data_IF_014377817359
#
_entry.id   IF_014377817359
#
_cell.length_a   1.000
_cell.length_b   1.000
_cell.length_c   1.000
_cell.angle_alpha   90.00
_cell.angle_beta   90.00
_cell.angle_gamma   90.00
#
_symmetry.space_group_name_H-M   'P 1'
#
loop_
_entity.id
_entity.type
_entity.pdbx_description
1 polymer ?
#
# COMPACT_ATOMS: atom_id res chain seq x y z
N UNK A 1 12.44 9.13 -61.30
CA UNK A 1 12.96 8.86 -59.86
C UNK A 1 12.75 10.03 -58.62
N UNK A 2 11.90 9.77 -58.02
CA UNK A 2 11.33 10.55 -56.65
C UNK A 2 12.98 10.03 -56.18
N UNK A 3 13.89 11.24 -55.46
CA UNK A 3 14.44 11.00 -54.50
C UNK A 3 14.07 11.29 -53.28
N UNK A 4 13.93 9.50 -52.67
CA UNK A 4 13.81 9.14 -51.34
C UNK A 4 14.54 10.06 -50.11
N UNK A 5 14.07 11.00 -49.88
CA UNK A 5 14.59 11.78 -48.54
C UNK A 5 15.02 11.36 -47.63
N UNK A 6 16.70 10.91 -47.33
CA UNK A 6 16.83 9.93 -46.07
C UNK A 6 16.50 11.34 -44.56
N UNK A 7 15.66 11.06 -44.02
CA UNK A 7 15.61 11.65 -42.56
C UNK A 7 16.86 11.20 -41.90
N UNK A 8 17.65 12.44 -42.04
CA UNK A 8 19.08 12.22 -41.26
C UNK A 8 18.40 13.24 -40.13
N UNK A 9 18.53 12.32 -38.88
CA UNK A 9 17.90 12.33 -37.54
C UNK A 9 19.43 13.44 -36.78
N UNK A 10 19.32 14.43 -37.09
CA UNK A 10 20.31 15.54 -36.51
C UNK A 10 20.57 15.26 -34.64
N UNK A 11 21.68 15.34 -34.19
CA UNK A 11 21.68 14.93 -32.74
C UNK A 11 20.80 15.78 -31.79
N UNK A 12 20.55 16.20 -31.81
CA UNK A 12 19.54 17.33 -31.33
C UNK A 12 17.67 15.94 -31.08
N UNK A 13 17.35 15.99 -32.47
CA UNK A 13 16.40 14.95 -32.14
C UNK A 13 16.55 13.45 -31.91
N UNK A 14 17.41 12.67 -31.49
CA UNK A 14 18.16 11.75 -31.00
C UNK A 14 17.90 12.18 -29.19
N UNK A 15 18.74 13.46 -29.12
CA UNK A 15 18.47 13.79 -27.51
C UNK A 15 17.19 13.70 -27.02
N UNK A 16 16.19 14.38 -27.78
CA UNK A 16 14.85 14.52 -27.62
C UNK A 16 13.92 12.98 -27.24
N UNK A 17 14.68 12.36 -28.44
CA UNK A 17 13.82 10.86 -28.32
C UNK A 17 14.30 10.11 -27.27
N UNK A 18 15.53 10.26 -26.80
CA UNK A 18 16.42 9.24 -25.90
C UNK A 18 15.83 10.03 -24.53
N UNK A 19 15.40 11.37 -24.16
CA UNK A 19 14.91 11.59 -23.46
C UNK A 19 13.47 12.00 -22.71
N UNK A 20 12.47 11.36 -23.68
CA UNK A 20 11.14 11.24 -23.71
C UNK A 20 11.39 9.31 -23.23
N UNK A 21 12.25 8.64 -23.55
CA UNK A 21 12.04 7.09 -23.05
C UNK A 21 12.59 7.44 -21.97
N UNK A 22 13.63 7.86 -21.72
CA UNK A 22 14.31 7.56 -20.37
C UNK A 22 13.04 8.06 -19.25
N UNK A 23 12.26 9.55 -19.96
CA UNK A 23 11.44 9.59 -18.88
C UNK A 23 9.94 8.21 -18.70
N UNK A 24 9.54 8.01 -19.77
CA UNK A 24 8.73 7.08 -19.74
C UNK A 24 9.47 5.88 -18.96
N UNK A 25 10.74 5.32 -18.95
CA UNK A 25 11.56 4.06 -17.96
C UNK A 25 11.57 4.40 -16.76
N UNK A 26 11.25 6.04 -16.34
CA UNK A 26 11.31 6.32 -15.26
C UNK A 26 9.81 6.19 -14.16
N UNK A 27 9.53 6.39 -15.22
CA UNK A 27 7.77 6.10 -14.76
C UNK A 27 7.55 4.83 -14.38
N UNK A 28 7.63 4.20 -15.12
CA UNK A 28 8.05 2.65 -15.06
C UNK A 28 8.40 2.12 -14.09
N UNK A 29 9.82 2.73 -13.63
CA UNK A 29 10.69 2.11 -12.53
C UNK A 29 10.09 2.91 -11.09
N UNK A 30 9.25 4.15 -11.38
CA UNK A 30 8.07 4.41 -9.81
C UNK A 30 7.55 4.11 -9.96
N UNK A 31 6.35 3.12 -10.67
CA UNK A 31 5.36 2.73 -10.74
C UNK A 31 6.03 1.04 -9.87
N UNK A 32 6.70 0.41 -10.70
CA UNK A 32 7.39 -0.80 -9.99
C UNK A 32 7.84 -0.62 -8.19
N UNK A 33 8.75 0.82 -8.50
CA UNK A 33 8.87 0.76 -6.54
C UNK A 33 8.24 0.97 -6.05
N UNK A 34 6.98 2.03 -6.46
CA UNK A 34 5.37 1.87 -5.37
C UNK A 34 5.15 0.63 -5.33
N UNK A 35 4.61 0.11 -6.14
CA UNK A 35 4.26 -1.55 -6.09
C UNK A 35 4.79 -2.43 -5.36
N UNK A 36 6.33 -2.15 -5.58
CA UNK A 36 6.96 -3.28 -4.63
C UNK A 36 7.26 -2.55 -2.80
N UNK A 37 6.96 -1.65 -2.78
CA UNK A 37 7.21 -0.74 -1.08
C UNK A 37 5.38 -1.21 -0.61
N UNK A 38 4.42 -1.21 -1.45
CA UNK A 38 2.99 -1.55 -1.27
C UNK A 38 3.14 -2.67 -1.16
N UNK A 39 2.79 -3.67 -2.62
CA UNK A 39 2.29 -5.17 -2.20
C UNK A 39 3.75 -5.84 -1.70
N UNK A 40 4.75 -5.84 -1.80
CA UNK A 40 5.82 -6.39 -1.99
C UNK A 40 5.95 -6.76 -0.24
N UNK A 41 5.64 -5.54 0.48
CA UNK A 41 5.68 -6.03 2.12
C UNK A 41 5.09 -5.69 2.78
N UNK A 42 4.58 -6.78 3.81
CA UNK A 42 3.46 -6.73 4.90
C UNK A 42 3.52 -5.35 5.60
N UNK A 43 4.73 -4.87 6.03
CA UNK A 43 4.72 -3.59 6.78
C UNK A 43 4.12 -2.33 6.49
N UNK A 44 3.71 -2.11 4.90
CA UNK A 44 2.94 -0.96 4.63
C UNK A 44 1.69 -1.35 5.08
N UNK A 45 1.03 -2.98 4.66
CA UNK A 45 -0.30 -3.20 4.75
C UNK A 45 -0.35 -3.10 6.42
N UNK A 46 0.22 -3.73 7.65
CA UNK A 46 0.27 -3.14 9.08
C UNK A 46 0.13 -1.74 9.03
N UNK A 47 0.86 -0.98 8.78
CA UNK A 47 0.58 0.34 8.69
C UNK A 47 -0.33 1.34 8.40
N UNK A 48 -1.17 0.46 7.23
CA UNK A 48 -2.82 0.72 6.66
C UNK A 48 -3.89 0.24 8.07
N UNK A 49 -3.41 -0.63 8.61
CA UNK A 49 -4.47 -1.53 9.55
C UNK A 49 -4.01 -0.04 10.84
N UNK A 50 -3.12 0.17 11.05
CA UNK A 50 -3.02 1.15 12.29
C UNK A 50 -3.59 2.45 11.97
N UNK A 51 -3.38 3.06 10.64
CA UNK A 51 -3.63 4.37 10.41
C UNK A 51 -5.45 3.87 10.19
N UNK A 52 -5.69 3.25 9.61
CA UNK A 52 -7.48 2.89 9.39
C UNK A 52 -7.98 3.11 10.94
N UNK A 53 -7.77 2.82 12.03
CA UNK A 53 -8.42 2.93 13.34
C UNK A 53 -9.17 1.53 13.36
N UNK A 54 -8.42 0.18 12.59
CA UNK A 54 -9.12 -1.13 12.12
C UNK A 54 -9.77 -1.42 13.60
N UNK A 55 -9.01 -1.15 14.61
CA UNK A 55 -9.31 -2.20 15.61
C UNK A 55 -10.35 -1.09 16.65
N UNK A 56 -11.05 -0.21 16.60
CA UNK A 56 -11.73 0.34 16.85
C UNK A 56 -12.80 0.22 16.17
N UNK A 57 -12.89 0.19 14.57
CA UNK A 57 -14.10 0.24 13.98
C UNK A 57 -14.26 -1.25 14.24
N UNK A 58 -13.53 -2.09 13.83
CA UNK A 58 -14.31 -3.93 13.89
C UNK A 58 -14.86 -3.92 15.48
N UNK A 59 -14.36 -2.97 16.39
CA UNK A 59 -14.58 -3.86 17.73
C UNK A 59 -16.10 -3.33 17.99
N UNK A 60 -16.46 -2.02 17.20
CA UNK A 60 -17.71 -1.70 17.65
C UNK A 60 -18.83 -2.31 16.70
N UNK A 61 -18.05 -3.17 15.70
CA UNK A 61 -19.68 -3.93 14.92
C UNK A 61 -19.48 -5.44 15.67
N UNK A 62 -18.39 -6.12 16.23
CA UNK A 62 -18.51 -7.25 17.17
C UNK A 62 -18.83 -6.64 17.64
N UNK A 63 -18.70 -6.13 18.52
CA UNK A 63 -19.64 -5.60 20.06
C UNK A 63 -21.20 -6.09 20.13
N UNK A 64 -21.77 -5.33 18.77
CA UNK A 64 -23.35 -5.62 18.37
C UNK A 64 -23.42 -7.28 18.24
N UNK A 65 -22.49 -7.85 17.33
CA UNK A 65 -22.70 -9.10 17.07
C UNK A 65 -22.76 -9.96 18.09
N UNK A 66 -22.08 -9.70 19.24
CA UNK A 66 -21.41 -10.38 20.39
C UNK A 66 -22.72 -10.40 21.51
N UNK A 67 -23.37 -9.05 21.56
CA UNK A 67 -24.76 -9.14 22.41
C UNK A 67 -25.90 -9.63 21.73
N UNK A 68 -25.59 -9.82 20.69
CA UNK A 68 -27.06 -10.39 20.19
C UNK A 68 -27.05 -12.15 19.97
N UNK A 69 -25.36 -12.23 20.17
CA UNK A 69 -25.34 -13.94 20.41
C UNK A 69 -25.80 -14.04 22.14
N UNK A 70 -25.22 -13.05 22.77
CA UNK A 70 -25.57 -13.36 24.06
C UNK A 70 -26.89 -13.01 24.73
N UNK A 71 -28.00 -12.20 23.70
CA UNK A 71 -29.27 -11.84 24.32
C UNK A 71 -29.99 -13.40 23.98
N UNK A 72 -30.18 -13.61 23.36
CA UNK A 72 -30.36 -15.18 22.57
C UNK A 72 -30.25 -16.18 23.92
N UNK A 73 -28.95 -16.23 24.62
CA UNK A 73 -28.55 -17.04 25.49
C UNK A 73 -29.12 -16.20 27.05
N UNK A 74 -29.49 -15.59 27.56
CA UNK A 74 -29.87 -14.38 28.74
C UNK A 74 -28.52 -13.52 29.03
N UNK A 75 -27.54 -14.03 28.64
CA UNK A 75 -26.66 -12.93 28.94
C UNK A 75 -26.34 -11.65 28.95
N UNK A 76 -25.58 -11.22 29.66
CA UNK A 76 -25.11 -9.35 29.58
C UNK A 76 -24.67 -8.82 28.44
N UNK A 77 -24.50 -7.99 28.31
CA UNK A 77 -23.83 -7.16 27.01
C UNK A 77 -22.33 -6.79 27.64
N UNK A 78 -22.18 -7.07 29.04
CA UNK A 78 -20.85 -6.66 29.67
C UNK A 78 -20.00 -8.10 29.59
N UNK A 79 -20.69 -9.03 30.06
CA UNK A 79 -19.89 -10.48 29.91
C UNK A 79 -19.64 -11.01 28.36
N UNK A 80 -20.33 -10.49 27.55
CA UNK A 80 -20.42 -10.49 26.05
C UNK A 80 -18.79 -10.19 25.26
N UNK A 81 -18.39 -8.62 25.77
CA UNK A 81 -17.80 -7.54 25.35
C UNK A 81 -16.51 -8.11 26.46
N UNK A 82 -16.79 -8.48 27.03
CA UNK A 82 -15.23 -9.14 28.02
C UNK A 82 -14.13 -9.42 27.33
N UNK A 83 -13.93 -10.00 26.66
CA UNK A 83 -12.88 -10.40 26.04
C UNK A 83 -12.87 -9.72 24.17
N UNK A 84 -13.24 -8.38 24.44
CA UNK A 84 -13.44 -7.77 22.95
C UNK A 84 -12.09 -6.54 23.50
N UNK A 85 -10.92 -6.37 22.73
CA UNK A 85 -9.79 -4.64 23.17
C UNK A 85 -10.11 -4.86 21.76
N UNK A 86 -9.65 -3.74 21.27
CA UNK A 86 -9.42 -2.66 20.33
C UNK A 86 -8.02 -3.11 19.76
N UNK A 87 -7.07 -2.83 20.34
CA UNK A 87 -5.71 -3.37 20.27
C UNK A 87 -5.07 -4.77 20.28
N UNK A 88 -5.60 -5.30 21.02
CA UNK A 88 -6.10 -7.06 20.82
C UNK A 88 -6.36 -7.31 19.05
N UNK A 89 -7.59 -6.75 19.05
CA UNK A 89 -8.38 -6.86 17.43
C UNK A 89 -6.89 -6.22 16.00
N UNK A 90 -6.64 -5.13 16.13
CA UNK A 90 -5.54 -4.67 15.75
C UNK A 90 -4.69 -5.60 15.57
N UNK A 91 -3.91 -6.14 16.57
CA UNK A 91 -3.12 -7.22 16.58
C UNK A 91 -2.95 -7.74 15.68
N UNK A 92 -3.94 -8.57 16.36
CA UNK A 92 -4.45 -9.79 15.20
C UNK A 92 -4.58 -9.90 13.65
N UNK A 93 -5.43 -8.91 13.53
CA UNK A 93 -5.39 -8.32 11.87
C UNK A 93 -3.89 -8.74 11.40
N UNK A 94 -2.86 -7.40 12.43
CA UNK A 94 -1.43 -7.44 11.91
C UNK A 94 -0.62 -8.52 11.97
N UNK A 95 -1.01 -9.66 12.68
CA UNK A 95 -0.16 -11.01 12.57
C UNK A 95 -1.38 -12.04 11.70
N UNK A 96 -2.28 -11.66 11.28
CA UNK A 96 -3.32 -12.02 10.19
C UNK A 96 -2.47 -11.92 8.44
N UNK A 97 -2.12 -10.33 8.53
CA UNK A 97 -1.52 -9.99 7.08
C UNK A 97 0.31 -11.10 6.81
N UNK A 98 0.95 -10.88 8.34
CA UNK A 98 2.07 -11.14 8.38
C UNK A 98 2.10 -12.68 8.15
N UNK A 99 1.22 -13.55 8.04
CA UNK A 99 1.21 -14.94 8.06
C UNK A 99 1.25 -14.93 6.76
N UNK A 100 0.52 -14.22 5.84
CA UNK A 100 -0.16 -14.34 4.40
C UNK A 100 0.93 -14.00 3.76
N UNK A 101 2.06 -12.99 4.29
CA UNK A 101 3.72 -12.43 4.10
C UNK A 101 4.34 -13.59 3.66
N UNK A 102 4.37 -14.64 4.36
CA UNK A 102 5.15 -15.75 5.39
C UNK A 102 4.75 -17.00 4.21
N UNK A 103 3.32 -16.53 3.98
CA UNK A 103 3.16 -17.84 2.83
C UNK A 103 2.24 -18.81 3.76
N UNK A 104 1.50 -18.40 5.08
CA UNK A 104 1.25 -19.68 6.01
C UNK A 104 -0.46 -19.12 5.47
N UNK A 105 -1.02 -19.63 5.00
CA UNK A 105 -2.46 -19.42 4.66
C UNK A 105 -3.38 -20.14 5.75
N UNK A 106 -3.27 -20.39 6.66
CA UNK A 106 -3.69 -21.07 7.30
C UNK A 106 -4.70 -19.93 8.52
N UNK A 107 -6.00 -20.22 8.59
CA UNK A 107 -6.67 -19.58 9.55
C UNK A 107 -6.29 -19.62 10.78
N UNK A 108 -6.01 -18.27 11.72
CA UNK A 108 -6.13 -18.18 12.86
C UNK A 108 -6.84 -18.91 14.01
N UNK A 109 -6.08 -19.65 14.80
CA UNK A 109 -7.38 -20.01 15.56
C UNK A 109 -7.52 -20.06 16.95
N UNK A 110 -8.08 -18.57 16.93
CA UNK A 110 -8.44 -17.84 17.87
C UNK A 110 -8.80 -18.30 19.22
N UNK A 111 -8.32 -19.70 19.90
CA UNK A 111 -9.49 -20.18 20.73
C UNK A 111 -8.95 -19.63 21.97
N UNK A 112 -8.00 -18.28 22.29
CA UNK A 112 -8.18 -17.65 23.56
C UNK A 112 -9.22 -16.62 23.81
N UNK A 113 -10.03 -16.40 22.53
CA UNK A 113 -11.43 -15.66 22.33
C UNK A 113 -12.48 -16.36 23.24
N UNK A 114 -13.15 -17.83 22.79
CA UNK A 114 -13.58 -18.63 23.37
C UNK A 114 -13.37 -18.82 24.50
N UNK A 115 -12.24 -19.06 25.18
CA UNK A 115 -11.77 -19.73 26.55
C UNK A 115 -12.07 -18.66 27.23
N UNK A 116 -11.94 -16.97 27.20
CA UNK A 116 -12.58 -16.05 27.66
C UNK A 116 -13.45 -15.50 27.67
N UNK A 117 -14.49 -15.90 26.92
CA UNK A 117 -15.99 -15.62 26.37
C UNK A 117 -16.39 -16.70 27.74
N UNK A 118 -16.57 -17.90 26.97
CA UNK A 118 -16.82 -18.88 27.83
C UNK A 118 -16.37 -18.74 29.50
N UNK A 119 -15.28 -18.39 29.81
CA UNK A 119 -15.18 -18.23 31.32
C UNK A 119 -15.84 -16.58 32.00
N UNK A 120 -16.08 -16.17 31.13
CA UNK A 120 -16.94 -14.91 31.53
C UNK A 120 -18.43 -15.40 31.58
N UNK A 121 -18.79 -16.50 30.56
CA UNK A 121 -20.50 -16.45 30.88
C UNK A 121 -20.62 -17.42 31.99
N UNK A 122 -19.98 -18.29 32.36
CA UNK A 122 -19.69 -19.63 33.91
C UNK A 122 -19.56 -18.57 34.70
N UNK A 123 -19.01 -17.61 34.64
CA UNK A 123 -18.61 -16.19 36.07
C UNK A 123 -20.43 -16.00 36.22
N UNK A 124 -20.40 -15.33 35.10
CA UNK A 124 -21.99 -14.50 35.26
C UNK A 124 -23.31 -15.65 35.44
N UNK A 125 -23.34 -16.78 35.25
CA UNK A 125 -24.15 -17.93 35.30
C UNK A 125 -24.25 -18.47 36.89
N UNK A 126 -22.85 -18.91 37.56
CA UNK A 126 -22.54 -18.76 38.68
C UNK A 126 -23.05 -17.78 39.10
N UNK A 127 -22.47 -16.35 38.98
CA UNK A 127 -23.34 -15.25 39.66
C UNK A 127 -24.87 -15.06 40.03
N UNK A 128 -25.53 -15.83 39.20
CA UNK A 128 -27.06 -15.76 39.15
C UNK A 128 -28.05 -17.39 39.85
N UNK A 129 -26.58 -17.87 40.29
CA UNK A 129 -26.86 -19.18 40.94
C UNK A 129 -27.35 -20.33 39.73
N UNK A 130 -27.13 -20.28 38.51
CA UNK A 130 -27.54 -21.12 37.63
C UNK A 130 -25.89 -22.37 37.48
N UNK A 131 -25.90 -23.38 37.33
CA UNK A 131 -24.97 -24.37 36.95
C UNK A 131 -24.59 -24.80 35.86
N UNK A 132 -23.98 -24.91 35.26
CA UNK A 132 -23.73 -25.00 33.79
C UNK A 132 -23.42 -26.46 33.53
N UNK A 133 -24.34 -27.45 33.57
CA UNK A 133 -24.08 -28.57 33.30
C UNK A 133 -25.17 -29.42 31.96
N UNK A 134 -24.80 -29.89 31.60
CA UNK A 134 -25.41 -31.04 30.26
C UNK A 134 -25.57 -29.86 29.43
N UNK A 135 -27.07 -30.19 28.82
CA UNK A 135 -27.38 -29.50 27.82
C UNK A 135 -27.63 -27.54 27.93
N UNK A 136 -27.13 -27.37 29.62
CA UNK A 136 -26.40 -25.52 29.56
C UNK A 136 -25.18 -25.14 29.48
N UNK A 137 -24.28 -25.92 29.81
CA UNK A 137 -22.74 -26.25 28.94
C UNK A 137 -22.78 -26.54 27.72
N UNK A 138 -23.19 -27.27 26.93
CA UNK A 138 -23.29 -27.48 25.90
C UNK A 138 -23.76 -25.92 24.60
N UNK A 139 -24.81 -25.62 25.36
CA UNK A 139 -25.63 -24.25 24.56
C UNK A 139 -24.59 -22.59 24.77
N UNK A 140 -23.76 -23.29 26.14
CA UNK A 140 -22.57 -22.10 26.38
C UNK A 140 -21.42 -22.40 25.14
N UNK A 141 -20.81 -23.32 25.17
CA UNK A 141 -20.05 -23.20 24.41
C UNK A 141 -20.48 -23.02 22.73
N UNK A 142 -21.17 -23.37 22.01
CA UNK A 142 -22.39 -23.09 20.84
C UNK A 142 -21.95 -21.61 21.29
N UNK A 143 -22.19 -20.85 21.95
CA UNK A 143 -22.39 -19.34 22.26
C UNK A 143 -20.88 -18.80 21.97
N UNK A 144 -19.78 -19.73 22.49
CA UNK A 144 -18.32 -19.15 22.96
C UNK A 144 -18.14 -19.73 21.85
N UNK A 145 -18.38 -20.48 20.71
CA UNK A 145 -17.70 -20.75 19.62
C UNK A 145 -18.17 -19.85 18.68
N UNK A 146 -19.12 -19.27 18.67
CA UNK A 146 -20.30 -18.51 17.80
C UNK A 146 -18.87 -17.30 17.64
N UNK A 147 -19.30 -16.34 18.83
CA UNK A 147 -18.18 -15.69 18.98
C UNK A 147 -16.99 -15.58 18.88
N UNK A 148 -16.36 -16.71 18.79
CA UNK A 148 -14.48 -16.97 18.04
C UNK A 148 -15.03 -16.79 16.48
N UNK A 149 -15.70 -17.37 16.17
CA UNK A 149 -15.82 -17.99 14.26
C UNK A 149 -16.33 -16.38 13.62
N UNK A 150 -16.97 -15.88 14.50
CA UNK A 150 -17.28 -14.15 13.89
C UNK A 150 -15.82 -13.21 14.17
N UNK A 151 -15.41 -13.65 15.73
CA UNK A 151 -13.92 -12.44 15.69
C UNK A 151 -12.92 -12.99 14.19
N UNK A 152 -12.68 -14.49 14.07
CA UNK A 152 -12.19 -14.75 12.79
C UNK A 152 -12.17 -14.24 11.80
N UNK A 153 -13.76 -13.92 11.26
CA UNK A 153 -14.04 -13.36 10.37
C UNK A 153 -13.90 -11.71 10.26
N UNK A 154 -13.24 -10.95 11.55
CA UNK A 154 -13.01 -9.71 11.47
C UNK A 154 -11.64 -9.68 11.26
N UNK A 155 -10.84 -10.32 12.16
CA UNK A 155 -9.43 -10.68 12.37
C UNK A 155 -8.63 -11.14 11.13
N UNK A 156 -9.30 -12.12 10.36
CA UNK A 156 -9.20 -12.57 8.90
C UNK A 156 -9.18 -11.46 7.88
N UNK A 157 -7.82 -11.19 7.07
CA UNK A 157 -8.39 -10.78 5.17
C UNK A 157 -9.12 -12.25 4.25
N UNK A 158 -10.39 -11.37 4.11
CA UNK A 158 -10.96 -12.03 3.13
C UNK A 158 -10.02 -12.54 1.75
N UNK A 159 -10.61 -13.56 0.78
CA UNK A 159 -9.68 -14.02 0.42
C UNK A 159 -8.15 -14.24 0.37
N UNK A 160 -7.71 -14.74 1.56
CA UNK A 160 -6.82 -14.65 1.72
C UNK A 160 -5.66 -15.55 0.84
N UNK A 161 -6.31 -17.03 0.62
CA UNK A 161 -5.21 -18.00 -0.42
C UNK A 161 -4.89 -16.86 -2.21
N UNK A 162 -6.18 -16.12 -2.49
CA UNK A 162 -5.62 -15.43 -3.59
C UNK A 162 -5.12 -14.53 -3.63
N UNK A 163 -4.58 -13.76 -2.52
CA UNK A 163 -4.09 -12.81 -1.81
C UNK A 163 -2.57 -13.22 -1.49
N UNK A 164 -2.39 -14.00 -1.02
CA UNK A 164 -1.02 -14.82 -0.82
C UNK A 164 -0.67 -14.84 -2.10
N UNK A 165 -0.94 -15.59 -2.91
CA UNK A 165 -0.56 -16.08 -4.59
C UNK A 165 -0.45 -14.88 -5.45
N UNK A 166 -1.30 -13.75 -5.35
CA UNK A 166 -0.93 -12.61 -6.08
C UNK A 166 -0.04 -11.69 -5.22
N UNK A 167 0.39 -11.84 -4.17
CA UNK A 167 1.67 -11.13 -3.77
C UNK A 167 2.99 -11.60 -3.95
N UNK A 168 3.11 -13.10 -4.00
CA UNK A 168 4.23 -13.92 -4.88
C UNK A 168 4.28 -13.80 -5.69
N UNK A 169 3.01 -13.72 -6.53
CA UNK A 169 3.61 -13.18 -8.28
C UNK A 169 3.99 -12.01 -8.16
N UNK A 170 3.22 -11.12 -7.58
CA UNK A 170 3.72 -9.29 -7.87
C UNK A 170 5.10 -8.93 -7.12
N UNK A 171 5.42 -9.47 -6.59
CA UNK A 171 6.81 -9.42 -5.80
C UNK A 171 7.90 -9.75 -6.65
N UNK A 172 7.54 -11.26 -7.49
CA UNK A 172 8.58 -11.90 -8.26
C UNK A 172 8.66 -10.81 -9.42
N UNK A 173 7.01 -10.60 -10.33
CA UNK A 173 7.10 -9.90 -11.15
C UNK A 173 7.85 -8.56 -11.38
N UNK A 174 7.08 -7.81 -10.12
CA UNK A 174 8.17 -6.54 -9.65
C UNK A 174 9.68 -6.23 -9.19
N UNK A 175 10.35 -6.81 -9.34
CA UNK A 175 11.47 -7.09 -9.01
C UNK A 175 12.17 -7.27 -10.76
N UNK A 176 11.73 -8.33 -11.50
CA UNK A 176 12.17 -7.84 -12.76
C UNK A 176 11.46 -7.20 -13.29
N UNK A 177 10.61 -6.53 -13.42
CA UNK A 177 10.48 -5.48 -13.93
C UNK A 177 11.17 -4.09 -13.72
N UNK A 178 11.24 -3.92 -12.28
CA UNK A 178 11.99 -3.05 -11.44
C UNK A 178 13.86 -2.93 -12.10
N UNK A 179 14.08 -4.00 -12.08
CA UNK A 179 16.16 -4.45 -12.46
C UNK A 179 15.70 -3.87 -13.95
N UNK A 180 15.53 -4.39 -14.84
CA UNK A 180 14.78 -4.88 -16.13
C UNK A 180 14.77 -3.14 -16.40
N UNK A 181 14.06 -2.15 -16.13
CA UNK A 181 13.61 -0.68 -16.07
C UNK A 181 14.76 0.34 -15.51
N UNK A 182 15.64 -0.30 -14.46
CA UNK A 182 16.84 0.31 -14.00
C UNK A 182 17.92 0.23 -15.16
N UNK A 183 18.32 -0.59 -15.21
CA UNK A 183 19.05 -1.70 -16.29
C UNK A 183 18.72 -0.49 -18.27
N UNK A 184 17.64 -0.06 -18.48
CA UNK A 184 17.79 0.16 -19.40
C UNK A 184 17.55 2.15 -19.13
N UNK A 185 17.38 2.13 -18.28
CA UNK A 185 17.26 3.95 -18.08
C UNK A 185 18.66 4.15 -18.03
N UNK A 186 19.66 3.10 -16.86
CA UNK A 186 20.90 3.37 -17.01
C UNK A 186 21.56 3.46 -18.30
N UNK A 187 21.16 2.52 -19.44
CA UNK A 187 21.73 2.06 -20.81
C UNK A 187 21.08 3.58 -21.80
N UNK A 188 20.02 4.10 -21.05
CA UNK A 188 19.76 4.85 -22.09
C UNK A 188 20.52 6.32 -21.87
N UNK A 189 21.25 6.21 -20.67
CA UNK A 189 21.53 7.93 -19.61
C UNK A 189 23.30 7.84 -20.33
N UNK A 190 23.70 6.17 -21.07
CA UNK A 190 25.29 5.68 -21.29
C UNK A 190 25.16 6.15 -22.36
N UNK A 191 23.63 6.05 -23.26
CA UNK A 191 23.68 5.96 -24.61
C UNK A 191 23.40 7.65 -24.71
N UNK A 192 22.90 8.39 -24.65
CA UNK A 192 22.56 9.76 -23.99
C UNK A 192 23.62 10.65 -23.96
N UNK A 193 24.79 10.23 -22.95
CA UNK A 193 26.04 10.74 -22.57
C UNK A 193 26.97 10.18 -23.76
N UNK A 194 27.23 9.17 -25.05
CA UNK A 194 27.96 9.26 -25.84
C UNK A 194 27.43 10.06 -27.00
N UNK A 195 26.40 10.27 -27.43
CA UNK A 195 25.79 11.04 -28.70
C UNK A 195 26.12 12.62 -28.75
N UNK A 196 25.68 12.67 -27.04
CA UNK A 196 26.13 14.34 -26.97
C UNK A 196 27.79 14.43 -26.34
N UNK A 197 28.16 13.80 -26.33
CA UNK A 197 29.66 13.81 -25.92
C UNK A 197 30.41 14.93 -26.69
N UNK A 198 29.95 15.83 -27.56
CA UNK A 198 30.41 17.29 -27.85
C UNK A 198 30.08 18.41 -27.20
N UNK A 199 28.43 18.16 -26.43
CA UNK A 199 28.02 18.64 -25.73
C UNK A 199 27.17 18.49 -24.40
N UNK A 200 28.17 18.64 -23.40
CA UNK A 200 27.39 17.99 -21.65
C UNK A 200 26.63 18.65 -21.00
N UNK A 201 26.07 19.94 -21.97
CA UNK A 201 24.99 21.01 -21.85
C UNK A 201 23.90 20.68 -22.12
N UNK A 202 23.73 20.02 -23.04
CA UNK A 202 22.63 19.11 -24.07
C UNK A 202 22.17 17.71 -23.68
N UNK A 203 22.98 17.08 -23.20
CA UNK A 203 22.67 15.77 -22.04
C UNK A 203 22.21 16.19 -20.94
N UNK A 204 22.65 16.98 -20.37
CA UNK A 204 22.20 17.65 -19.02
C UNK A 204 21.17 18.03 -19.11
N UNK A 205 19.97 18.71 -20.24
CA UNK A 205 19.00 19.56 -20.44
C UNK A 205 18.02 18.21 -20.66
N UNK A 206 18.43 17.35 -21.51
CA UNK A 206 17.45 16.28 -21.88
C UNK A 206 16.95 15.35 -20.36
N UNK A 207 17.87 15.07 -20.13
CA UNK A 207 17.82 14.51 -18.83
C UNK A 207 17.13 15.49 -17.45
N UNK A 208 17.25 16.91 -17.51
CA UNK A 208 16.66 17.28 -16.69
C UNK A 208 15.05 17.35 -17.46
N UNK A 209 14.73 17.66 -18.73
CA UNK A 209 13.33 17.06 -18.98
C UNK A 209 12.68 15.93 -19.05
N UNK A 210 13.76 14.57 -19.26
CA UNK A 210 13.10 13.30 -18.75
C UNK A 210 12.69 13.39 -17.05
N UNK A 211 12.94 14.02 -16.54
CA UNK A 211 12.98 14.16 -15.26
C UNK A 211 11.76 14.97 -14.79
N UNK A 212 11.87 15.89 -15.27
CA UNK A 212 10.67 16.94 -15.35
C UNK A 212 9.41 16.52 -15.65
N UNK A 213 9.20 15.38 -16.88
CA UNK A 213 8.51 15.05 -17.48
C UNK A 213 7.98 13.81 -16.78
N UNK A 214 9.22 12.93 -15.94
CA UNK A 214 8.55 11.81 -15.31
C UNK A 214 7.48 12.19 -13.67
N UNK A 215 7.98 13.08 -13.28
CA UNK A 215 7.65 14.05 -12.12
C UNK A 215 6.28 14.45 -12.43
N UNK A 216 5.74 15.05 -13.40
CA UNK A 216 4.61 15.03 -14.01
C UNK A 216 3.73 14.29 -13.85
N UNK A 217 4.13 13.63 -14.53
CA UNK A 217 3.75 11.88 -14.82
C UNK A 217 3.20 11.23 -13.09
N UNK A 218 3.83 10.75 -12.58
CA UNK A 218 3.64 10.90 -11.44
C UNK A 218 3.25 11.57 -10.37
N UNK A 219 2.76 12.87 -10.26
CA UNK A 219 2.14 13.78 -9.90
C UNK A 219 0.56 13.60 -10.56
N UNK A 220 0.15 13.52 -11.61
CA UNK A 220 -0.91 13.25 -11.84
C UNK A 220 -1.66 12.05 -11.50
N UNK A 221 -0.60 10.76 -12.00
CA UNK A 221 -1.10 9.94 -10.84
C UNK A 221 -1.48 10.02 -9.71
N UNK A 222 -0.51 10.63 -8.53
CA UNK A 222 -0.85 10.78 -7.64
C UNK A 222 -2.25 11.84 -7.19
N UNK A 223 -1.93 12.55 -7.54
CA UNK A 223 -3.84 13.40 -7.60
C UNK A 223 -5.13 12.88 -8.14
N UNK A 224 -4.52 12.12 -9.44
CA UNK A 224 -5.81 11.46 -10.32
C UNK A 224 -6.87 11.05 -9.08
N UNK A 225 -6.45 10.22 -7.89
CA UNK A 225 -7.06 9.74 -6.97
C UNK A 225 -8.96 10.36 -6.31
N UNK A 226 -8.02 11.63 -5.84
CA UNK A 226 -9.34 11.90 -4.80
C UNK A 226 -9.87 12.56 -6.04
N UNK A 227 -10.57 13.26 -7.04
CA UNK A 227 -11.43 13.75 -8.34
C UNK A 227 -12.18 12.31 -8.96
N UNK A 228 -11.03 11.18 -9.05
CA UNK A 228 -11.81 10.06 -9.75
C UNK A 228 -12.34 8.95 -9.04
N UNK A 229 -11.59 8.39 -7.95
CA UNK A 229 -12.54 7.63 -7.19
C UNK A 229 -12.94 7.96 -6.10
N UNK A 230 -13.95 8.06 -6.18
CA UNK A 230 -15.12 8.16 -4.74
C UNK A 230 -14.86 6.76 -3.68
N UNK A 231 -13.66 6.81 -3.35
CA UNK A 231 -13.44 5.74 -2.61
C UNK A 231 -14.33 5.47 -1.11
N UNK A 232 -15.14 6.91 -0.69
CA UNK A 232 -16.05 6.75 0.37
C UNK A 232 -17.27 5.68 -0.27
N UNK A 233 -17.24 6.20 -1.40
CA UNK A 233 -19.19 5.26 -2.04
C UNK A 233 -18.63 3.96 -2.08
N UNK A 234 -17.55 2.97 -1.99
CA UNK A 234 -17.49 1.87 -1.62
C UNK A 234 -18.45 0.91 -1.07
N UNK A 235 -19.32 0.36 -1.48
CA UNK A 235 -19.97 -0.27 -0.37
C UNK A 235 -19.43 -1.62 -0.07
N UNK A 236 -18.18 -1.52 0.64
CA UNK A 236 -17.75 -2.72 1.44
C UNK A 236 -18.50 -2.91 3.02
N UNK A 237 -18.43 -4.01 3.13
CA UNK A 237 -19.27 -4.52 4.33
C UNK A 237 -17.88 -5.13 4.98
N UNK A 238 -17.82 -5.50 6.10
CA UNK A 238 -18.12 -4.28 7.32
C UNK A 238 -17.37 -2.82 7.29
N UNK A 239 -17.46 -1.96 7.99
CA UNK A 239 -16.84 -0.40 7.74
C UNK A 239 -15.46 -0.70 7.66
N UNK A 240 -14.92 -1.29 9.04
CA UNK A 240 -13.00 -1.11 9.33
C UNK A 240 -12.72 -1.89 8.29
N UNK A 241 -12.81 -2.75 7.17
CA UNK A 241 -12.30 -3.12 5.85
C UNK A 241 -12.79 -1.94 4.56
N UNK A 242 -13.98 -1.38 4.71
CA UNK A 242 -13.71 -0.11 3.83
C UNK A 242 -12.69 0.73 4.49
N UNK A 243 -13.02 1.32 5.74
CA UNK A 243 -11.44 1.88 5.94
C UNK A 243 -10.11 1.55 5.59
N UNK A 244 -9.45 0.64 5.95
CA UNK A 244 -8.71 -0.32 5.63
C UNK A 244 -8.27 0.31 4.44
N UNK A 245 -9.02 -0.73 3.54
CA UNK A 245 -8.81 -0.40 1.99
C UNK A 245 -8.98 0.92 1.49
N UNK A 246 -9.57 2.06 1.60
CA UNK A 246 -9.41 3.23 1.75
C UNK A 246 -7.93 3.88 1.81
N UNK A 247 -7.78 3.63 3.19
CA UNK A 247 -6.28 4.40 3.87
C UNK A 247 -5.52 3.42 2.93
N UNK A 248 -5.47 2.35 2.39
CA UNK A 248 -4.16 1.64 1.84
C UNK A 248 -4.38 2.19 0.25
N UNK A 249 -5.64 2.09 -0.41
CA UNK A 249 -5.09 2.72 -1.71
C UNK A 249 -4.85 4.46 -1.64
N UNK A 250 -5.76 5.22 -0.97
CA UNK A 250 -4.54 6.37 -0.56
C UNK A 250 -3.34 6.59 -0.27
N UNK A 251 -2.42 5.67 0.18
CA UNK A 251 -1.57 5.62 0.74
C UNK A 251 -0.58 5.19 -0.64
N UNK A 252 -1.14 4.25 -1.27
CA UNK A 252 -0.25 4.27 -2.69
C UNK A 252 0.02 5.18 -3.44
N UNK A 253 -1.41 6.15 -3.95
CA UNK A 253 -1.15 6.99 -4.65
C UNK A 253 -0.36 8.63 -3.74
N UNK A 254 -0.39 8.59 -3.05
CA UNK A 254 0.91 9.49 -1.75
C UNK A 254 2.12 9.16 -2.36
N UNK A 255 2.37 7.52 -2.48
CA UNK A 255 3.76 7.40 -2.69
C UNK A 255 4.36 7.93 -4.22
N UNK A 256 3.32 8.44 -5.06
CA UNK A 256 3.46 8.73 -6.41
C UNK A 256 3.84 10.41 -6.09
N UNK A 257 3.37 11.26 -5.52
CA UNK A 257 3.54 12.09 -5.10
C UNK A 257 4.72 12.65 -4.51
N UNK A 258 5.18 11.57 -3.76
CA UNK A 258 6.86 11.20 -3.24
C UNK A 258 7.71 11.50 -4.14
N UNK A 259 7.54 10.28 -5.26
CA UNK A 259 8.37 10.12 -6.39
C UNK A 259 8.34 11.45 -7.04
N UNK A 260 7.22 12.00 -7.06
CA UNK A 260 6.98 13.23 -8.13
C UNK A 260 8.28 14.30 -7.78
N UNK A 261 8.19 14.30 -6.45
CA UNK A 261 8.83 15.21 -5.30
C UNK A 261 9.88 14.98 -4.94
N UNK A 262 10.63 13.85 -5.35
CA UNK A 262 12.09 12.96 -5.81
C UNK A 262 12.79 14.07 -7.04
N UNK A 263 11.94 13.55 -8.01
CA UNK A 263 12.32 13.52 -9.61
C UNK A 263 12.40 14.96 -9.86
N UNK A 264 11.41 16.29 -8.82
CA UNK A 264 11.70 17.24 -9.43
C UNK A 264 12.50 17.96 -8.54
N UNK A 265 13.10 17.55 -7.78
CA UNK A 265 13.93 18.05 -6.68
C UNK A 265 15.67 17.72 -7.54
N UNK A 266 15.74 16.11 -8.06
CA UNK A 266 16.87 16.31 -8.64
C UNK A 266 16.59 16.91 -10.31
N UNK A 267 15.30 17.36 -10.64
CA UNK A 267 15.65 18.06 -11.83
C UNK A 267 16.10 19.72 -12.02
N UNK A 268 15.39 20.46 -10.99
CA UNK A 268 16.26 21.51 -10.38
C UNK A 268 17.26 21.62 -9.55
N UNK A 269 18.11 20.69 -9.34
CA UNK A 269 19.75 20.78 -9.00
C UNK A 269 20.27 19.91 -10.41
N UNK A 270 20.44 19.82 -11.11
CA UNK A 270 20.68 19.26 -12.17
C UNK A 270 20.49 20.41 -12.84
N UNK A 271 19.05 21.20 -12.76
CA UNK A 271 19.08 22.70 -14.09
C UNK A 271 19.90 24.05 -13.30
N UNK A 272 19.98 23.32 -12.23
CA UNK A 272 21.05 24.75 -11.13
C UNK A 272 22.30 24.87 -11.84
N UNK A 273 22.58 23.57 -11.80
CA UNK A 273 24.03 23.37 -11.88
C UNK A 273 24.71 23.45 -13.44
N UNK A 274 23.35 23.58 -14.19
CA UNK A 274 23.44 24.18 -15.72
C UNK A 274 23.73 25.42 -15.98
N UNK A 275 23.48 26.23 -15.03
CA UNK A 275 23.17 27.74 -15.03
C UNK A 275 24.78 28.34 -15.28
N UNK A 276 25.28 29.17 -16.27
CA UNK A 276 26.72 30.05 -16.30
C UNK A 276 26.60 30.54 -15.31
N UNK A 277 27.96 29.87 -14.71
CA UNK A 277 28.84 31.55 -13.53
C UNK A 277 29.10 32.35 -14.47
N UNK A 278 28.06 33.26 -14.05
CA UNK A 278 28.49 34.56 -14.97
C UNK A 278 29.92 34.91 -14.16
N UNK A 279 31.27 34.72 -15.00
CA UNK A 279 32.41 35.62 -14.71
C UNK A 279 31.67 36.91 -14.55
N UNK A 280 32.13 37.51 -13.33
CA UNK A 280 31.84 38.90 -13.09
C UNK A 280 33.25 39.69 -14.00
N UNK A 281 33.15 40.02 -15.22
CA UNK A 281 34.22 40.65 -15.68
C UNK A 281 34.16 42.33 -14.76
N UNK A 282 35.14 42.06 -14.13
CA UNK A 282 36.17 43.24 -13.37
C UNK A 282 36.41 43.96 -14.61
N UNK A 283 35.94 45.37 -15.17
CA UNK A 283 36.37 45.72 -15.62
C UNK A 283 37.65 46.44 -14.75
N UNK A 284 38.79 46.33 -15.28
CA UNK A 284 39.78 47.07 -14.65
C UNK A 284 40.03 48.27 -16.02
N UNK A 285 39.25 48.93 -15.89
CA UNK A 285 39.85 50.16 -16.51
C UNK A 285 40.35 51.37 -15.55
N UNK A 286 41.69 51.41 -16.23
CA UNK A 286 42.64 52.50 -15.75
C UNK A 286 42.99 53.43 -16.90
#
# INVERSE_FOLDING_TARGET
>A
MKKQGKFHFGNTQWALLLGWITSLLLVVLAVGLVLFSTLGTGSYMESAVRKSNFGQTACGVMEQDFISFGAGAGFSAETMTAALSPEQVEQDMVDSIHRIYEGNLAAHEQNAIAETTYAAMEQEAAAKGVTLEGGTKDAVEIVAEAVRQEYVNYTTLPLRVQLGTLIKKVQKLVWIVAAGCALLAAASVLVLLRVTRRDPRMACRSLVFALAGAALVCLVIGLAVNPMMDLQRLSLEPASLKNLVVCYVEGIFGRFTVFAAIYLAVSLILGLLLRPRKHKKESAEY
#
